data_IF_123845765841
#
_entry.id   IF_123845765841
#
_cell.length_a   1.000
_cell.length_b   1.000
_cell.length_c   1.000
_cell.angle_alpha   90.00
_cell.angle_beta   90.00
_cell.angle_gamma   90.00
#
_symmetry.space_group_name_H-M   'P 1'
#
loop_
_entity.id
_entity.type
_entity.pdbx_description
1 polymer ?
#
# COMPACT_ATOMS: atom_id res chain seq x y z
N UNK A 1 -3.26 -4.22 -27.43
CA UNK A 1 -3.06 -3.18 -27.68
C UNK A 1 -2.56 -2.15 -26.36
N UNK A 2 -1.62 -1.49 -26.40
CA UNK A 2 -1.03 -0.87 -25.35
C UNK A 2 -1.76 0.51 -25.24
N UNK A 3 -3.16 0.40 -24.19
CA UNK A 3 -4.38 1.79 -23.97
C UNK A 3 -3.03 2.83 -23.78
N UNK A 4 -3.08 3.89 -23.76
CA UNK A 4 -2.22 5.34 -23.15
C UNK A 4 -3.01 4.82 -22.44
N UNK A 5 -1.77 5.22 -21.31
CA UNK A 5 -1.72 5.68 -19.95
C UNK A 5 -3.26 6.75 -19.67
N UNK A 6 -4.06 7.43 -20.14
CA UNK A 6 -4.21 8.19 -20.11
C UNK A 6 -5.83 8.83 -20.42
N UNK A 7 -6.02 7.74 -21.33
CA UNK A 7 -7.74 7.65 -22.10
C UNK A 7 -8.56 6.33 -22.06
N UNK A 8 -9.71 6.37 -22.10
CA UNK A 8 -10.21 5.64 -21.89
C UNK A 8 -11.14 4.56 -20.99
N UNK A 9 -10.49 4.65 -19.60
CA UNK A 9 -10.56 3.93 -18.78
C UNK A 9 -12.01 3.96 -17.73
N UNK A 10 -11.98 2.63 -17.20
CA UNK A 10 -13.66 2.23 -16.68
C UNK A 10 -14.41 1.45 -17.89
N UNK A 11 -13.92 1.32 -18.82
CA UNK A 11 -14.79 0.38 -20.34
C UNK A 11 -14.42 -0.66 -20.62
N UNK A 12 -14.15 -1.78 -19.94
CA UNK A 12 -14.33 -3.23 -20.09
C UNK A 12 -15.17 -3.36 -21.35
N UNK A 13 -16.24 -3.03 -20.88
CA UNK A 13 -17.70 -2.93 -21.67
C UNK A 13 -17.62 -2.50 -22.92
N UNK A 14 -16.65 -1.99 -23.43
CA UNK A 14 -16.63 -1.18 -24.71
C UNK A 14 -15.26 -1.92 -25.62
N UNK A 15 -14.61 -2.62 -24.84
CA UNK A 15 -13.28 -3.10 -25.21
C UNK A 15 -14.19 -4.28 -26.73
N UNK A 16 -13.35 -4.29 -27.87
CA UNK A 16 -13.76 -5.35 -28.88
C UNK A 16 -12.35 -6.60 -28.99
N UNK A 17 -12.86 -7.67 -28.51
CA UNK A 17 -11.92 -8.95 -28.15
C UNK A 17 -11.77 -8.79 -29.76
N UNK A 18 -10.30 -9.02 -29.70
CA UNK A 18 -9.52 -9.52 -30.61
C UNK A 18 -8.67 -10.77 -31.10
N UNK A 19 -9.01 -11.79 -31.82
CA UNK A 19 -8.47 -12.87 -32.39
C UNK A 19 -7.61 -13.30 -33.02
N UNK A 20 -6.79 -13.70 -32.86
CA UNK A 20 -4.87 -14.04 -33.81
C UNK A 20 -4.74 -15.55 -33.46
N UNK A 21 -4.03 -16.04 -34.85
CA UNK A 21 -3.11 -16.96 -35.61
C UNK A 21 -1.87 -17.27 -34.89
N UNK A 22 -1.49 -17.39 -33.83
CA UNK A 22 -0.02 -17.39 -33.07
C UNK A 22 0.86 -17.66 -33.76
N UNK A 23 0.61 -19.06 -34.82
CA UNK A 23 1.42 -19.99 -35.35
C UNK A 23 1.91 -19.41 -36.74
N UNK A 24 0.98 -18.37 -37.15
CA UNK A 24 1.06 -17.66 -38.51
C UNK A 24 1.22 -16.47 -38.53
N UNK A 25 0.82 -15.52 -37.29
CA UNK A 25 0.84 -14.07 -36.69
C UNK A 25 1.57 -13.80 -35.66
N UNK A 26 2.75 -13.68 -35.31
CA UNK A 26 3.15 -14.27 -34.12
C UNK A 26 3.17 -12.63 -33.35
N UNK A 27 3.09 -11.67 -34.55
CA UNK A 27 3.80 -10.42 -34.39
C UNK A 27 2.20 -9.22 -34.14
N UNK A 28 1.12 -10.07 -33.94
CA UNK A 28 -0.69 -10.23 -33.97
C UNK A 28 -1.07 -9.12 -34.92
N UNK A 29 -0.94 -8.64 -35.82
CA UNK A 29 -0.83 -7.91 -36.90
C UNK A 29 -2.31 -8.22 -37.75
N UNK A 30 -3.06 -9.05 -37.48
CA UNK A 30 -4.63 -9.32 -38.63
C UNK A 30 -5.34 -9.70 -37.48
N UNK A 31 -5.77 -9.53 -36.66
CA UNK A 31 -7.46 -10.00 -36.48
C UNK A 31 -8.41 -10.24 -37.10
N UNK A 32 -8.86 -11.87 -36.84
CA UNK A 32 -9.02 -12.34 -37.19
C UNK A 32 -10.77 -12.80 -36.65
N UNK A 33 -10.90 -11.80 -35.56
CA UNK A 33 -12.41 -12.12 -34.91
C UNK A 33 -13.62 -12.39 -35.72
N UNK A 34 -13.35 -11.91 -36.51
CA UNK A 34 -15.29 -11.79 -37.90
C UNK A 34 -14.89 -13.01 -38.13
N UNK A 35 -13.69 -13.44 -38.81
CA UNK A 35 -13.45 -15.23 -39.86
C UNK A 35 -14.16 -15.86 -39.03
N UNK A 36 -13.60 -15.96 -37.49
CA UNK A 36 -13.81 -17.15 -36.56
C UNK A 36 -14.48 -16.82 -35.63
N UNK A 37 -15.81 -16.32 -35.62
CA UNK A 37 -16.87 -15.96 -34.60
C UNK A 37 -17.40 -17.03 -33.56
N UNK A 38 -17.18 -18.02 -33.54
CA UNK A 38 -17.65 -19.42 -33.15
C UNK A 38 -16.47 -19.18 -31.78
N UNK A 39 -15.00 -19.66 -32.47
CA UNK A 39 -14.30 -19.76 -31.70
C UNK A 39 -14.39 -19.03 -30.96
N UNK A 40 -14.29 -17.07 -31.25
CA UNK A 40 -14.18 -16.25 -30.54
C UNK A 40 -14.76 -16.33 -29.07
N UNK A 41 -16.14 -16.53 -29.34
CA UNK A 41 -17.18 -16.86 -28.15
C UNK A 41 -16.75 -18.24 -27.56
N UNK A 42 -16.57 -18.74 -27.74
CA UNK A 42 -15.59 -20.41 -26.91
C UNK A 42 -14.40 -19.90 -25.75
N UNK A 43 -13.59 -18.88 -26.85
CA UNK A 43 -12.50 -18.38 -25.90
C UNK A 43 -12.77 -17.88 -25.01
N UNK A 44 -13.78 -16.87 -25.19
CA UNK A 44 -14.22 -15.97 -24.09
C UNK A 44 -14.88 -16.97 -23.16
N UNK A 45 -15.77 -17.36 -23.50
CA UNK A 45 -16.34 -18.44 -22.50
C UNK A 45 -15.19 -19.14 -21.21
N UNK A 46 -14.29 -19.80 -22.03
CA UNK A 46 -13.24 -20.38 -20.87
C UNK A 46 -12.60 -19.43 -20.47
N UNK A 47 -12.40 -17.93 -21.01
CA UNK A 47 -11.40 -16.91 -20.13
C UNK A 47 -12.68 -16.72 -19.28
N UNK A 48 -13.93 -16.54 -19.49
CA UNK A 48 -14.76 -16.27 -18.02
C UNK A 48 -14.66 -17.11 -16.90
N UNK A 49 -14.48 -18.50 -17.17
CA UNK A 49 -14.59 -19.68 -16.24
C UNK A 49 -13.04 -19.64 -15.48
N UNK A 50 -12.29 -19.25 -16.05
CA UNK A 50 -10.90 -19.47 -15.36
C UNK A 50 -10.53 -18.02 -14.94
N UNK A 51 -11.36 -17.01 -15.18
CA UNK A 51 -11.26 -15.89 -14.90
C UNK A 51 -11.95 -15.90 -13.39
N UNK A 52 -13.31 -16.28 -13.54
CA UNK A 52 -13.94 -16.59 -12.11
C UNK A 52 -13.00 -18.07 -11.19
N UNK A 53 -12.49 -18.92 -11.40
CA UNK A 53 -11.95 -19.91 -10.98
C UNK A 53 -10.69 -19.57 -10.01
N UNK A 54 -9.66 -18.49 -10.63
CA UNK A 54 -8.80 -17.73 -10.37
C UNK A 54 -9.08 -16.60 -9.87
N UNK A 55 -9.98 -16.24 -9.56
CA UNK A 55 -10.87 -15.36 -8.80
C UNK A 55 -9.99 -13.69 -9.29
N UNK A 56 -10.03 -13.63 -10.41
CA UNK A 56 -9.79 -12.64 -11.27
C UNK A 56 -10.66 -11.63 -11.46
N UNK A 57 -11.91 -12.16 -10.98
CA UNK A 57 -13.29 -11.55 -11.19
C UNK A 57 -13.76 -10.92 -9.69
N UNK A 58 -14.29 -9.49 -10.12
CA UNK A 58 -14.49 -8.64 -11.03
C UNK A 58 -13.62 -8.12 -11.48
N UNK A 59 -12.84 -7.25 -12.79
CA UNK A 59 -11.81 -7.13 -13.25
C UNK A 59 -11.83 -5.20 -12.69
N UNK A 60 -11.09 -4.90 -12.72
CA UNK A 60 -10.49 -3.55 -12.10
C UNK A 60 -9.74 -2.86 -13.30
N UNK A 61 -10.49 -1.90 -14.17
CA UNK A 61 -9.75 -1.44 -15.14
C UNK A 61 -9.27 0.30 -14.78
N UNK A 62 -9.34 0.50 -13.09
CA UNK A 62 -8.83 1.66 -12.63
C UNK A 62 -7.60 2.39 -12.96
N UNK A 63 -7.16 3.75 -13.09
CA UNK A 63 -5.96 3.44 -13.18
C UNK A 63 -5.23 4.11 -11.75
N UNK A 64 -4.06 3.99 -11.52
CA UNK A 64 -3.49 3.78 -10.70
C UNK A 64 -3.60 5.07 -9.60
N UNK A 65 -3.90 6.02 -10.45
CA UNK A 65 -4.65 7.31 -9.85
C UNK A 65 -5.32 7.44 -8.92
N UNK A 66 -6.63 6.34 -10.32
CA UNK A 66 -7.73 6.88 -9.21
C UNK A 66 -7.85 5.65 -8.19
N UNK A 67 -6.98 4.67 -8.46
CA UNK A 67 -6.79 3.78 -7.35
C UNK A 67 -6.62 4.34 -5.88
N UNK A 68 -5.28 5.06 -6.33
CA UNK A 68 -4.87 6.10 -5.14
C UNK A 68 -5.63 7.19 -4.20
N UNK A 69 -6.45 8.03 -5.41
CA UNK A 69 -7.47 8.80 -5.06
C UNK A 69 -8.74 8.27 -4.15
N UNK A 70 -9.16 6.78 -5.12
CA UNK A 70 -10.07 6.38 -4.34
C UNK A 70 -9.99 6.37 -2.87
N UNK A 71 -11.51 6.43 -1.95
CA UNK A 71 -11.88 6.08 -0.70
C UNK A 71 -11.29 4.57 -0.24
N UNK A 72 -10.44 4.65 0.88
CA UNK A 72 -10.15 3.69 1.33
C UNK A 72 -10.83 2.66 1.64
N UNK A 73 -11.08 1.44 1.45
CA UNK A 73 -12.37 0.26 2.38
C UNK A 73 -11.93 0.83 3.69
N UNK A 74 -13.33 1.03 4.42
CA UNK A 74 -13.16 1.14 5.77
C UNK A 74 -13.85 0.11 6.74
N UNK A 75 -13.22 -1.20 7.19
CA UNK A 75 -14.03 -1.61 8.16
C UNK A 75 -14.73 -1.39 9.17
N UNK A 76 -14.23 -0.57 9.46
CA UNK A 76 -15.00 0.66 10.96
C UNK A 76 -14.70 1.56 10.85
N UNK A 77 -15.75 3.13 11.38
CA UNK A 77 -15.87 4.01 11.47
C UNK A 77 -14.08 4.60 12.03
N UNK A 78 -14.07 5.98 10.96
CA UNK A 78 -12.85 6.58 11.72
C UNK A 78 -13.22 6.71 13.33
N UNK A 79 -11.89 6.44 14.08
CA UNK A 79 -11.52 6.46 15.44
C UNK A 79 -10.34 7.44 15.81
N UNK A 80 -10.12 7.86 16.59
CA UNK A 80 -8.74 9.04 17.36
C UNK A 80 -7.92 7.74 17.86
N UNK A 81 -8.12 6.42 17.75
CA UNK A 81 -7.30 5.96 18.74
C UNK A 81 -7.35 4.39 17.97
N UNK A 82 -6.43 3.80 17.37
CA UNK A 82 -6.25 2.25 16.79
C UNK A 82 -4.90 1.60 17.76
N UNK A 83 -5.36 0.47 17.86
CA UNK A 83 -4.69 -0.12 19.10
C UNK A 83 -4.11 -1.53 18.25
N UNK A 84 -3.01 -1.83 18.09
CA UNK A 84 -2.20 -3.17 17.63
C UNK A 84 -1.57 -4.20 18.70
N UNK A 85 -1.91 -5.54 18.49
CA UNK A 85 -0.63 -6.18 19.37
C UNK A 85 0.05 -6.87 18.78
N UNK A 86 0.80 -7.50 19.61
CA UNK A 86 2.13 -8.15 19.40
C UNK A 86 1.52 -9.50 18.57
N UNK A 87 2.32 -9.56 17.51
CA UNK A 87 2.30 -10.92 16.77
C UNK A 87 0.74 -11.48 15.86
N UNK A 88 0.23 -9.70 15.91
CA UNK A 88 -0.93 -9.95 14.56
C UNK A 88 -0.47 -10.14 13.49
N UNK A 89 -1.35 -9.93 12.59
CA UNK A 89 -0.97 -10.22 10.89
C UNK A 89 -0.48 -9.40 10.70
N UNK A 90 0.53 -8.92 9.60
CA UNK A 90 0.29 -7.59 8.49
C UNK A 90 -0.38 -7.07 8.72
N UNK A 91 -1.04 -5.88 8.55
CA UNK A 91 -2.03 -5.13 8.12
C UNK A 91 -1.74 -3.99 7.16
N UNK A 92 -2.36 -4.31 6.08
CA UNK A 92 -2.08 -3.98 4.68
C UNK A 92 -2.64 -2.18 4.57
N UNK A 93 -1.53 -1.86 3.85
CA UNK A 93 -1.54 -0.05 4.12
C UNK A 93 -3.42 0.17 3.81
N UNK A 94 -4.01 -0.57 2.58
CA UNK A 94 -4.96 -0.33 2.17
C UNK A 94 -6.32 0.20 3.41
N UNK A 95 -6.16 -0.64 4.74
CA UNK A 95 -6.73 -0.38 5.93
C UNK A 95 -6.00 -0.35 7.24
N UNK A 96 -4.67 -0.04 6.76
CA UNK A 96 -3.49 0.45 8.30
C UNK A 96 -4.31 2.22 8.45
N UNK A 97 -4.04 2.60 9.72
CA UNK A 97 -4.29 3.75 9.98
C UNK A 97 -3.69 4.91 8.72
N UNK A 98 -4.42 5.87 8.68
CA UNK A 98 -3.98 6.51 7.76
C UNK A 98 -3.54 8.32 8.56
N UNK A 99 -2.37 8.57 8.28
CA UNK A 99 -1.33 9.38 9.14
C UNK A 99 -0.76 10.43 8.16
N UNK A 100 -1.61 10.21 6.94
CA UNK A 100 -0.30 10.88 6.04
C UNK A 100 -1.24 12.74 6.57
N UNK A 101 -0.39 13.75 6.49
CA UNK A 101 -0.72 15.09 6.23
C UNK A 101 -1.26 15.10 7.90
N UNK A 102 -0.90 14.47 8.84
CA UNK A 102 -1.13 14.54 10.17
C UNK A 102 -0.33 14.28 11.22
N UNK A 103 -0.37 15.25 12.58
CA UNK A 103 -0.31 15.23 13.65
C UNK A 103 -0.46 13.84 14.49
N UNK A 104 0.57 12.85 14.55
CA UNK A 104 -0.01 11.95 16.04
C UNK A 104 0.62 11.46 16.97
N UNK A 105 0.58 10.70 17.34
CA UNK A 105 1.48 9.93 19.00
C UNK A 105 1.06 8.39 18.36
N UNK A 106 2.61 7.96 18.66
CA UNK A 106 2.88 6.26 18.65
C UNK A 106 3.29 5.92 20.18
N UNK A 107 2.41 5.12 20.77
CA UNK A 107 2.82 4.79 22.10
C UNK A 107 3.02 3.12 22.34
N UNK A 108 3.71 2.26 22.67
CA UNK A 108 4.17 1.36 22.71
C UNK A 108 4.18 0.59 24.34
N UNK A 109 3.50 -0.02 24.68
CA UNK A 109 3.39 -0.59 26.49
C UNK A 109 4.57 -1.80 26.41
N UNK A 110 5.78 -1.85 26.92
CA UNK A 110 6.73 -3.18 26.65
C UNK A 110 7.33 -2.92 28.06
N UNK A 111 7.59 -4.36 28.31
CA UNK A 111 8.72 -4.63 29.41
C UNK A 111 10.00 -4.53 29.33
N UNK A 112 11.01 -4.02 29.37
CA UNK A 112 12.29 -3.95 29.26
C UNK A 112 12.76 -4.97 30.54
N UNK A 113 13.66 -6.35 29.82
CA UNK A 113 13.81 -7.03 30.85
C UNK A 113 15.54 -7.04 31.18
N UNK A 114 16.12 -6.40 30.26
CA UNK A 114 17.96 -6.44 30.70
C UNK A 114 17.96 -4.90 29.93
N UNK A 115 19.57 -4.64 30.58
CA UNK A 115 19.64 -3.32 29.70
C UNK A 115 20.09 -3.31 28.62
N UNK A 116 20.42 -4.68 27.97
CA UNK A 116 20.88 -4.32 26.50
C UNK A 116 19.59 -4.89 25.78
N UNK A 117 18.41 -5.47 25.78
CA UNK A 117 17.27 -5.11 25.21
C UNK A 117 17.21 -4.27 24.25
N UNK A 118 16.72 -4.91 22.96
CA UNK A 118 16.90 -4.58 21.57
C UNK A 118 15.44 -4.72 20.85
N UNK A 119 15.15 -3.99 20.43
CA UNK A 119 13.94 -4.26 19.16
C UNK A 119 12.80 -3.19 18.52
N UNK A 120 12.65 -3.75 17.33
CA UNK A 120 11.17 -3.26 17.06
C UNK A 120 9.85 -2.74 17.57
N UNK A 121 9.33 -1.95 17.73
CA UNK A 121 8.47 -1.85 18.64
C UNK A 121 7.20 -2.00 17.72
N UNK A 122 7.34 -1.09 16.34
CA UNK A 122 6.29 -0.60 15.42
C UNK A 122 7.15 0.20 13.93
N UNK A 123 7.28 -1.00 12.90
CA UNK A 123 6.93 -0.66 11.45
C UNK A 123 6.08 -0.19 11.05
N UNK A 124 5.88 0.74 9.94
CA UNK A 124 5.20 0.73 8.91
C UNK A 124 5.48 1.61 7.59
N UNK A 125 5.43 1.14 6.45
CA UNK A 125 5.73 1.30 5.41
C UNK A 125 6.92 0.48 5.01
N UNK A 126 8.56 0.58 3.92
CA UNK A 126 9.02 0.34 3.33
C UNK A 126 10.58 0.72 2.86
N UNK A 127 11.17 0.86 1.95
CA UNK A 127 12.22 1.21 1.87
C UNK A 127 11.54 2.98 0.51
N UNK A 128 10.35 3.20 0.27
CA UNK A 128 10.07 3.78 -0.55
C UNK A 128 9.13 5.59 0.30
N UNK A 129 9.26 4.89 1.63
CA UNK A 129 8.74 5.81 2.62
C UNK A 129 8.29 5.02 3.75
N UNK A 130 8.01 5.37 4.78
CA UNK A 130 7.63 4.90 6.47
C UNK A 130 8.16 5.41 7.29
N UNK A 131 7.86 4.84 8.49
CA UNK A 131 8.46 4.98 9.66
C UNK A 131 8.41 3.74 10.94
N UNK A 132 9.21 4.05 11.54
CA UNK A 132 9.33 2.97 12.58
C UNK A 132 10.15 3.31 14.27
N UNK A 133 9.44 3.07 15.12
CA UNK A 133 9.57 2.81 16.87
C UNK A 133 10.12 1.67 16.92
N UNK A 134 11.74 1.80 17.65
CA UNK A 134 12.66 1.00 18.10
C UNK A 134 13.73 1.40 19.34
N UNK A 135 14.00 0.53 20.16
CA UNK A 135 14.73 0.80 21.25
C UNK A 135 16.17 -0.02 20.99
N UNK A 136 17.04 0.99 20.97
CA UNK A 136 18.54 0.42 20.47
C UNK A 136 19.63 1.12 21.31
N UNK A 137 20.79 0.33 21.67
CA UNK A 137 21.45 0.58 22.50
C UNK A 137 21.15 1.37 24.38
N UNK A 138 20.32 1.08 24.35
CA UNK A 138 19.31 1.96 25.85
C UNK A 138 18.41 2.72 25.74
N UNK A 139 18.30 3.21 24.04
CA UNK A 139 17.78 4.77 23.96
C UNK A 139 15.98 4.38 23.14
N UNK A 140 15.29 4.93 22.60
CA UNK A 140 14.01 4.92 22.68
C UNK A 140 14.52 5.68 20.88
N UNK A 141 14.62 5.29 19.73
CA UNK A 141 14.37 5.90 18.41
C UNK A 141 13.21 5.61 17.80
N UNK A 142 12.83 7.13 17.27
CA UNK A 142 12.04 7.02 15.98
C UNK A 142 12.36 8.05 14.67
N UNK A 143 12.43 7.03 13.68
CA UNK A 143 12.84 7.02 12.27
C UNK A 143 11.68 7.53 11.43
N UNK A 144 11.23 8.58 10.75
CA UNK A 144 10.73 8.69 9.88
C UNK A 144 11.35 8.63 8.27
N UNK A 145 11.01 7.62 7.55
CA UNK A 145 11.50 7.82 6.30
C UNK A 145 11.08 8.66 4.92
N UNK A 146 11.57 9.80 4.32
CA UNK A 146 10.78 10.50 3.58
C UNK A 146 11.32 9.94 2.12
N UNK A 147 10.26 9.56 1.40
CA UNK A 147 10.43 8.69 -0.05
C UNK A 147 11.63 8.51 -0.12
N UNK A 148 12.45 7.02 0.88
CA UNK A 148 13.88 7.30 0.62
C UNK A 148 15.07 7.87 0.37
N UNK A 149 14.88 9.13 0.67
CA UNK A 149 15.80 9.80 0.31
C UNK A 149 16.46 10.51 1.21
N UNK A 150 15.55 10.96 1.93
CA UNK A 150 15.72 11.70 3.71
C UNK A 150 15.22 10.78 5.27
N UNK A 151 16.02 10.68 5.85
CA UNK A 151 15.75 10.41 7.22
C UNK A 151 15.80 10.93 8.39
N UNK A 152 14.37 10.93 8.70
CA UNK A 152 14.28 12.18 9.89
C UNK A 152 14.87 11.26 11.27
N UNK A 153 15.71 10.96 12.54
CA UNK A 153 15.85 10.77 13.02
C UNK A 153 15.32 11.30 14.68
N UNK A 154 14.86 10.99 15.64
CA UNK A 154 14.75 11.46 16.60
C UNK A 154 14.81 10.26 18.26
N UNK A 155 15.75 10.65 18.75
CA UNK A 155 16.58 9.44 19.91
C UNK A 155 16.14 10.14 21.60
N UNK A 156 15.65 9.13 22.08
CA UNK A 156 15.43 10.18 23.54
C UNK A 156 16.72 10.11 24.04
N UNK A 157 16.60 11.76 25.25
CA UNK A 157 17.68 11.90 25.57
C UNK A 157 18.59 11.15 26.78
N UNK A 158 17.67 10.42 27.16
CA UNK A 158 17.72 9.24 28.71
C UNK A 158 18.08 8.09 28.20
N UNK A 159 18.50 7.28 29.10
CA UNK A 159 18.34 5.66 28.99
C UNK A 159 17.43 5.39 28.92
N UNK A 160 16.73 4.05 28.73
CA UNK A 160 15.65 3.32 29.05
C UNK A 160 16.24 2.42 30.68
N UNK A 161 15.36 2.32 31.57
CA UNK A 161 15.45 1.74 32.33
C UNK A 161 14.72 0.66 32.66
N UNK A 162 15.24 -0.53 33.14
CA UNK A 162 14.46 -1.53 32.96
C UNK A 162 13.04 -1.75 33.74
N UNK A 163 12.21 -2.49 33.58
CA UNK A 163 11.03 -2.64 34.17
C UNK A 163 9.46 -2.44 32.94
N UNK A 164 8.63 -2.19 33.51
CA UNK A 164 7.19 -1.89 32.49
C UNK A 164 7.44 -0.30 32.22
N UNK A 165 7.67 -0.24 30.77
CA UNK A 165 7.24 1.08 30.48
C UNK A 165 6.34 1.45 29.38
N UNK A 166 5.18 2.62 29.17
CA UNK A 166 4.97 3.13 28.25
C UNK A 166 5.84 4.49 26.76
N UNK A 167 6.19 3.57 26.26
CA UNK A 167 7.03 4.75 25.43
C UNK A 167 6.83 5.33 24.10
N UNK A 168 6.43 6.61 24.18
CA UNK A 168 6.11 7.47 23.17
C UNK A 168 6.81 8.18 22.02
N UNK A 169 6.94 8.27 20.95
CA UNK A 169 6.59 9.12 19.60
C UNK A 169 5.59 10.16 19.62
N UNK A 170 6.08 11.48 19.69
CA UNK A 170 4.87 12.64 18.76
C UNK A 170 5.56 13.10 17.21
N UNK A 171 4.76 12.94 17.08
CA UNK A 171 4.69 13.71 15.51
C UNK A 171 4.25 14.50 15.04
N UNK A 172 4.25 15.93 15.15
CA UNK A 172 3.75 17.35 14.83
C UNK A 172 4.00 17.82 13.52
N UNK A 173 3.06 17.83 12.71
CA UNK A 173 3.03 18.40 11.73
C UNK A 173 2.88 20.04 11.59
N UNK A 174 3.92 20.96 11.42
CA UNK A 174 4.61 22.43 11.04
C UNK A 174 3.91 23.08 10.54
N UNK A 175 3.29 22.91 9.49
CA UNK A 175 2.60 23.95 8.92
C UNK A 175 2.02 23.13 7.26
N UNK A 176 1.27 23.89 6.53
CA UNK A 176 0.96 23.67 5.18
C UNK A 176 2.00 23.97 4.48
N UNK A 177 2.62 23.36 3.54
CA UNK A 177 3.96 24.17 2.61
C UNK A 177 3.09 25.56 1.86
N UNK A 178 3.59 26.33 2.42
CA UNK A 178 3.34 27.43 1.54
C UNK A 178 4.05 27.55 -0.19
N UNK A 179 4.84 26.62 0.14
CA UNK A 179 5.90 26.53 -1.10
C UNK A 179 5.64 25.80 -2.46
N UNK A 180 4.13 26.69 -3.04
CA UNK A 180 3.70 25.79 -4.67
C UNK A 180 2.95 27.90 -5.11
N UNK A 181 3.54 29.01 -4.16
CA UNK A 181 3.28 30.11 -5.45
C UNK A 181 4.72 30.45 -5.71
N UNK A 182 5.31 29.99 -6.36
CA UNK A 182 6.04 30.60 -7.58
C UNK A 182 5.91 30.52 -9.03
#
# INVERSE_FOLDING_TARGET
TLHPPISGWGNFNRDEWELYKLNEDRAQTRNVAVEHPELLEELKGLWSYYAGVFKGLPLDDRVALEIIMSPRPQPSEPRDRYIYYPHMADVPESVAVNIRRRSYTIGAGVTIDTEDAEGVLFAHGGIAGGHSLYVKDRQLHYVYNWLGEKFQVATSDRDLPTGKHVLTAEFQKTGDDEQTKS
#
